data_IF_050639217583
#
_entry.id   IF_050639217583
#
_cell.length_a   1.000
_cell.length_b   1.000
_cell.length_c   1.000
_cell.angle_alpha   90.00
_cell.angle_beta   90.00
_cell.angle_gamma   90.00
#
_symmetry.space_group_name_H-M   'P 1'
#
loop_
_entity.id
_entity.type
_entity.pdbx_description
1 polymer ?
#
# COMPACT_ATOMS: atom_id res chain seq x y z
N UNK A 1 -0.01 -5.66 -1.07
CA UNK A 1 -1.24 -5.64 -0.34
C UNK A 1 -1.60 -6.95 -0.42
N UNK A 2 -1.41 -7.26 0.69
CA UNK A 2 -2.55 -9.05 1.39
C UNK A 2 -3.59 -9.42 1.32
N UNK A 3 -3.45 -10.22 0.01
CA UNK A 3 -5.18 -10.85 0.53
C UNK A 3 -5.24 -12.31 1.39
N UNK A 4 -7.03 -12.31 1.47
CA UNK A 4 -7.18 -14.17 2.41
C UNK A 4 -8.14 -13.56 1.60
N UNK A 5 -8.70 -15.23 1.49
CA UNK A 5 -9.94 -16.17 1.61
C UNK A 5 -10.80 -15.96 2.50
N UNK A 6 -11.87 -16.38 2.83
CA UNK A 6 -12.66 -17.21 3.58
C UNK A 6 -12.74 -18.90 3.08
N UNK A 7 -12.73 -19.45 4.37
CA UNK A 7 -12.62 -20.43 4.38
C UNK A 7 -12.90 -21.21 3.00
N UNK A 8 -13.24 -21.96 2.21
CA UNK A 8 -14.32 -22.92 1.32
C UNK A 8 -14.69 -23.78 2.22
N UNK A 9 -16.33 -24.20 2.41
CA UNK A 9 -16.80 -25.22 2.61
C UNK A 9 -16.34 -26.37 1.96
N UNK A 10 -15.66 -27.45 2.73
CA UNK A 10 -14.46 -28.55 1.28
C UNK A 10 -16.05 -29.14 0.99
N UNK A 11 -16.19 -28.82 -0.56
CA UNK A 11 -16.39 -29.65 -1.46
C UNK A 11 -15.52 -30.34 -2.55
N UNK A 12 -15.35 -31.37 -2.64
CA UNK A 12 -14.48 -32.00 -3.22
C UNK A 12 -14.54 -32.53 -4.87
N UNK A 13 -13.27 -30.87 -5.37
CA UNK A 13 -12.68 -31.57 -7.03
C UNK A 13 -13.44 -31.61 -7.87
N UNK A 14 -12.99 -31.95 -9.28
CA UNK A 14 -11.26 -31.68 -9.57
C UNK A 14 -11.61 -30.62 -11.45
N UNK A 15 -10.36 -30.29 -11.72
CA UNK A 15 -9.76 -30.17 -12.72
C UNK A 15 -9.69 -29.17 -13.18
N UNK A 16 -8.47 -28.10 -13.73
CA UNK A 16 -8.29 -27.26 -14.81
C UNK A 16 -7.19 -27.74 -15.51
N UNK A 17 -8.15 -27.61 -17.34
CA UNK A 17 -7.12 -27.92 -18.09
C UNK A 17 -6.29 -26.68 -18.49
N UNK A 18 -5.02 -26.71 -18.29
CA UNK A 18 -4.29 -26.29 -19.09
C UNK A 18 -4.17 -25.57 -20.45
N UNK A 19 -3.99 -23.93 -20.40
CA UNK A 19 -4.03 -23.39 -22.58
C UNK A 19 -2.53 -22.60 -22.62
N UNK A 20 -2.46 -23.56 -24.00
CA UNK A 20 -1.13 -23.51 -24.39
C UNK A 20 -0.86 -22.00 -25.18
N UNK A 21 0.29 -21.45 -25.28
CA UNK A 21 0.71 -20.47 -26.27
C UNK A 21 0.00 -21.02 -27.24
N UNK A 22 -0.04 -19.41 -28.35
CA UNK A 22 0.08 -19.64 -29.89
C UNK A 22 0.78 -18.42 -30.15
N UNK A 23 1.53 -18.28 -31.07
CA UNK A 23 2.10 -16.95 -31.40
C UNK A 23 1.75 -16.90 -32.79
N UNK A 24 1.23 -15.58 -33.08
CA UNK A 24 1.22 -15.37 -34.44
C UNK A 24 1.68 -13.48 -34.56
N UNK A 25 2.56 -13.02 -35.40
CA UNK A 25 3.50 -12.05 -35.97
C UNK A 25 2.43 -11.77 -37.11
N UNK A 26 2.42 -9.96 -37.19
CA UNK A 26 2.53 -9.22 -38.54
C UNK A 26 2.07 -7.49 -38.33
N UNK A 27 2.95 -7.17 -38.71
CA UNK A 27 3.09 -5.50 -38.69
C UNK A 27 2.94 -5.35 -39.74
N UNK A 28 3.13 -3.88 -40.09
CA UNK A 28 2.29 -2.51 -40.13
C UNK A 28 1.57 -1.85 -40.86
N UNK A 29 1.20 -0.52 -40.69
CA UNK A 29 1.92 0.81 -41.08
C UNK A 29 1.18 1.87 -40.30
N UNK A 30 2.26 2.86 -40.46
CA UNK A 30 2.46 4.41 -40.32
C UNK A 30 0.67 5.06 -40.53
N UNK A 31 0.85 5.76 -39.68
CA UNK A 31 0.88 7.39 -40.08
C UNK A 31 0.93 8.12 -38.57
N UNK A 32 1.90 9.39 -38.60
CA UNK A 32 1.66 10.28 -38.00
C UNK A 32 0.46 11.73 -38.25
N UNK A 33 0.33 12.42 -37.15
CA UNK A 33 0.54 13.83 -37.72
C UNK A 33 0.04 14.52 -36.67
N UNK A 34 0.53 15.73 -36.23
CA UNK A 34 1.00 16.94 -35.36
C UNK A 34 -0.11 18.42 -35.86
N UNK A 35 -0.63 18.79 -34.64
CA UNK A 35 -1.21 20.14 -35.18
C UNK A 35 -1.43 20.61 -33.58
N UNK A 36 -0.24 21.34 -33.09
CA UNK A 36 0.10 22.44 -32.84
C UNK A 36 -0.78 23.92 -32.27
N UNK A 37 -0.27 24.81 -31.44
CA UNK A 37 -0.87 25.35 -30.48
C UNK A 37 -0.98 27.28 -31.10
N UNK A 38 -2.04 27.40 -31.42
CA UNK A 38 -1.71 29.28 -31.38
C UNK A 38 -2.43 29.79 -30.13
N UNK A 39 -2.28 31.40 -30.51
CA UNK A 39 -2.22 31.81 -29.18
C UNK A 39 -2.79 32.85 -29.09
N UNK A 40 -2.80 34.16 -28.17
CA UNK A 40 -4.17 35.24 -28.34
C UNK A 40 -5.24 35.67 -28.32
N UNK A 41 -6.45 36.39 -28.04
CA UNK A 41 -6.31 37.23 -26.94
C UNK A 41 -7.92 37.53 -26.47
N UNK A 42 -8.07 38.20 -25.49
CA UNK A 42 -7.53 39.34 -24.72
C UNK A 42 -8.68 39.55 -23.69
N UNK A 43 -8.53 39.89 -22.79
CA UNK A 43 -8.67 40.77 -20.92
C UNK A 43 -10.20 40.94 -20.72
N UNK A 44 -11.18 40.86 -20.44
CA UNK A 44 -12.49 41.56 -19.20
C UNK A 44 -12.24 41.80 -17.81
N UNK A 45 -12.23 42.80 -17.48
CA UNK A 45 -12.71 42.53 -15.92
C UNK A 45 -13.96 42.75 -15.54
N UNK A 46 -14.10 42.14 -14.69
CA UNK A 46 -15.59 41.96 -14.07
C UNK A 46 -15.54 41.21 -12.62
N UNK A 47 -15.71 42.41 -11.56
CA UNK A 47 -15.66 42.18 -10.04
C UNK A 47 -17.17 42.04 -9.95
N UNK A 48 -17.04 40.68 -9.00
CA UNK A 48 -17.92 39.97 -7.91
C UNK A 48 -17.13 39.65 -6.98
N UNK A 49 -18.55 39.80 -6.02
CA UNK A 49 -17.60 39.90 -4.60
C UNK A 49 -17.74 38.43 -4.43
N UNK A 50 -16.37 37.89 -3.73
CA UNK A 50 -16.21 36.37 -3.16
C UNK A 50 -16.99 36.00 -1.90
N UNK A 51 -18.55 35.53 -1.92
CA UNK A 51 -18.79 34.93 -0.97
C UNK A 51 -18.88 33.54 -0.46
N UNK A 52 -17.86 33.86 0.55
CA UNK A 52 -16.95 33.08 1.70
C UNK A 52 -18.09 32.14 2.41
N UNK A 53 -18.08 31.11 2.33
CA UNK A 53 -19.39 30.37 2.97
C UNK A 53 -18.58 29.63 4.25
N UNK A 54 -18.31 30.43 5.35
CA UNK A 54 -18.23 29.77 6.48
C UNK A 54 -19.02 29.09 7.40
N UNK A 55 -18.68 27.79 7.11
CA UNK A 55 -19.79 26.92 8.02
C UNK A 55 -19.53 26.79 9.25
N UNK A 56 -20.02 27.21 9.79
CA UNK A 56 -19.43 27.25 11.44
C UNK A 56 -20.78 25.88 12.06
N UNK A 57 -19.80 25.07 13.15
CA UNK A 57 -20.95 23.62 13.52
C UNK A 57 -21.01 23.96 14.94
N UNK A 58 -22.33 24.28 15.29
CA UNK A 58 -22.15 24.57 17.21
C UNK A 58 -22.62 23.09 17.61
N UNK A 59 -22.03 22.63 18.99
CA UNK A 59 -22.72 21.23 19.23
C UNK A 59 -23.25 21.79 20.31
N UNK A 60 -24.60 21.10 20.09
CA UNK A 60 -25.61 21.27 21.97
C UNK A 60 -25.51 19.48 22.23
N UNK A 61 -25.80 19.68 23.54
CA UNK A 61 -25.22 18.74 24.60
C UNK A 61 -26.21 17.28 24.82
N UNK A 62 -25.86 16.36 25.26
CA UNK A 62 -27.20 15.60 26.04
C UNK A 62 -28.04 14.33 24.74
N UNK A 63 -27.12 13.10 24.92
CA UNK A 63 -28.21 12.09 24.26
C UNK A 63 -26.99 11.03 23.87
N UNK A 64 -26.91 10.04 24.40
CA UNK A 64 -26.16 8.91 24.07
C UNK A 64 -25.21 8.75 22.85
N UNK A 65 -24.01 9.51 23.34
CA UNK A 65 -23.54 9.70 21.84
C UNK A 65 -21.77 9.69 21.47
N UNK A 66 -21.34 8.45 22.01
CA UNK A 66 -20.48 7.39 21.67
C UNK A 66 -20.59 6.54 20.25
N UNK A 67 -21.75 6.02 19.81
CA UNK A 67 -21.57 5.54 18.92
C UNK A 67 -21.56 6.66 17.24
N UNK A 68 -22.17 7.27 17.43
CA UNK A 68 -22.39 8.52 16.64
C UNK A 68 -21.02 9.49 15.72
N UNK A 69 -20.43 9.71 17.23
CA UNK A 69 -19.21 10.31 16.63
C UNK A 69 -18.21 9.70 15.96
N UNK A 70 -18.38 8.03 16.44
CA UNK A 70 -17.08 7.01 15.39
C UNK A 70 -17.05 7.15 14.02
N UNK A 71 -18.91 6.97 13.57
CA UNK A 71 -19.31 6.49 11.94
C UNK A 71 -18.74 7.63 11.18
N UNK A 72 -18.67 8.60 11.63
CA UNK A 72 -18.12 9.74 10.96
C UNK A 72 -16.67 9.76 10.34
N UNK A 73 -15.56 9.25 11.72
CA UNK A 73 -14.45 9.05 11.77
C UNK A 73 -13.73 7.93 10.79
N UNK A 74 -14.48 6.47 10.84
CA UNK A 74 -14.45 5.62 9.86
C UNK A 74 -14.72 5.81 9.00
N UNK A 75 -15.30 6.60 8.08
CA UNK A 75 -15.87 6.33 6.91
C UNK A 75 -15.04 7.12 6.43
N UNK A 76 -14.40 8.08 6.87
CA UNK A 76 -13.08 9.03 6.65
C UNK A 76 -11.98 8.63 6.46
N UNK A 77 -11.55 7.31 7.31
CA UNK A 77 -10.45 6.43 7.01
C UNK A 77 -10.40 5.29 6.20
N UNK A 78 -11.61 4.74 6.05
CA UNK A 78 -11.93 3.52 4.90
C UNK A 78 -11.68 4.18 3.78
N UNK A 79 -12.21 5.53 3.79
CA UNK A 79 -11.55 6.30 2.42
C UNK A 79 -10.09 6.69 2.14
N UNK A 80 -9.62 6.48 2.94
CA UNK A 80 -8.23 6.95 3.06
C UNK A 80 -7.63 5.74 2.66
N UNK A 81 -8.26 4.84 3.28
CA UNK A 81 -7.73 2.82 2.85
C UNK A 81 -8.19 2.89 1.36
N UNK A 82 -9.23 3.36 1.09
CA UNK A 82 -9.44 3.35 -0.90
C UNK A 82 -8.93 4.13 -1.42
N UNK A 83 -8.40 5.27 -1.39
CA UNK A 83 -7.39 5.78 -1.94
C UNK A 83 -5.70 5.74 -1.67
N UNK A 84 -5.78 4.58 -1.03
CA UNK A 84 -4.36 3.95 -1.05
C UNK A 84 -4.42 2.53 -2.03
N UNK A 85 -5.55 1.95 -2.00
CA UNK A 85 -5.52 1.11 -2.88
C UNK A 85 -6.21 1.35 -4.03
N UNK A 86 -6.83 2.48 -4.46
CA UNK A 86 -6.89 2.91 -5.78
C UNK A 86 -5.46 3.47 -6.54
N UNK A 87 -4.28 3.89 -5.53
CA UNK A 87 -3.20 4.19 -6.01
C UNK A 87 -2.40 3.10 -6.00
N UNK A 88 -2.36 2.13 -5.46
CA UNK A 88 -1.84 0.44 -5.83
C UNK A 88 -2.53 -0.36 -6.86
N UNK A 89 -4.02 -0.30 -6.79
CA UNK A 89 -4.46 -0.80 -8.17
C UNK A 89 -3.71 -0.25 -9.51
N UNK A 90 -4.04 1.29 -9.40
CA UNK A 90 -3.81 1.44 -10.70
C UNK A 90 -2.61 1.78 -10.78
N UNK A 91 -1.40 1.34 -10.11
CA UNK A 91 -0.38 1.47 -10.18
C UNK A 91 0.46 -0.34 -10.72
N UNK A 92 -0.67 -1.20 -10.14
CA UNK A 92 0.09 -2.97 -10.41
C UNK A 92 -1.23 -3.09 -11.17
N UNK A 93 -1.31 -3.57 -12.77
CA UNK A 93 -1.88 -4.61 -13.43
C UNK A 93 -2.35 -5.80 -12.90
N UNK A 94 -0.98 -6.38 -12.95
CA UNK A 94 -1.32 -7.79 -12.36
C UNK A 94 -2.31 -7.78 -10.86
N UNK A 95 -1.79 -6.95 -10.17
CA UNK A 95 -2.66 -7.13 -8.68
C UNK A 95 -4.22 -6.41 -8.85
N UNK A 96 -4.16 -5.83 -9.80
CA UNK A 96 -5.83 -5.82 -10.03
C UNK A 96 -6.70 -6.64 -11.01
N UNK A 97 -6.36 -7.34 -11.92
CA UNK A 97 -6.41 -8.19 -13.01
C UNK A 97 -6.84 -9.45 -11.80
N UNK A 98 -5.86 -9.92 -10.87
CA UNK A 98 -6.08 -10.80 -10.00
C UNK A 98 -7.17 -10.70 -8.94
N UNK A 99 -7.45 -9.53 -8.38
CA UNK A 99 -8.39 -9.24 -7.25
C UNK A 99 -10.04 -9.05 -8.48
N UNK A 100 -10.02 -8.65 -9.39
CA UNK A 100 -10.88 -8.82 -10.47
C UNK A 100 -11.59 -10.35 -10.79
N UNK A 101 -10.17 -11.22 -10.93
CA UNK A 101 -10.69 -12.44 -10.94
C UNK A 101 -11.07 -13.17 -9.77
N UNK A 102 -10.53 -13.07 -8.64
CA UNK A 102 -10.93 -13.26 -7.42
C UNK A 102 -12.51 -13.32 -7.25
N UNK A 103 -12.51 -11.39 -7.38
CA UNK A 103 -14.04 -11.38 -7.14
C UNK A 103 -15.14 -11.95 -7.74
N UNK A 104 -14.85 -12.33 -8.90
CA UNK A 104 -15.56 -13.27 -9.88
C UNK A 104 -15.99 -14.59 -9.99
N UNK A 105 -15.04 -15.40 -8.90
CA UNK A 105 -15.39 -16.48 -8.25
C UNK A 105 -15.93 -16.93 -7.21
N UNK A 106 -15.62 -15.96 -6.14
CA UNK A 106 -16.10 -15.76 -4.61
C UNK A 106 -16.92 -14.97 -4.36
N UNK A 107 -17.41 -14.67 -4.93
CA UNK A 107 -18.47 -13.26 -4.81
C UNK A 107 -18.48 -12.25 -3.80
N UNK A 108 -17.51 -11.51 -4.52
CA UNK A 108 -16.95 -10.53 -3.24
C UNK A 108 -16.23 -10.48 -2.35
N UNK A 109 -16.41 -11.76 -1.33
CA UNK A 109 -15.71 -12.19 -0.13
C UNK A 109 -14.41 -11.58 0.34
N UNK A 110 -13.35 -11.22 -1.00
CA UNK A 110 -12.27 -11.30 0.03
C UNK A 110 -12.00 -10.07 0.44
N UNK A 111 -11.31 -10.59 1.67
CA UNK A 111 -10.65 -9.92 2.92
C UNK A 111 -9.46 -9.37 2.69
N UNK A 112 -8.87 -8.40 3.29
CA UNK A 112 -7.73 -8.17 3.22
C UNK A 112 -6.92 -8.52 4.14
N UNK A 113 -5.87 -9.08 4.54
CA UNK A 113 -5.27 -9.71 5.75
C UNK A 113 -3.98 -9.11 6.36
N UNK A 114 -3.34 -7.72 5.67
CA UNK A 114 -3.05 -6.63 5.81
C UNK A 114 -2.32 -5.86 4.51
N UNK A 115 -2.36 -4.49 5.09
CA UNK A 115 -1.17 -3.50 4.28
C UNK A 115 -0.11 -3.49 4.40
N UNK A 116 1.26 -3.26 4.21
CA UNK A 116 2.62 -2.98 4.29
C UNK A 116 2.92 -2.38 3.72
N UNK A 117 4.01 -1.18 4.43
CA UNK A 117 4.40 -0.16 4.16
C UNK A 117 5.89 -0.51 4.44
N UNK A 118 6.79 0.72 3.58
CA UNK A 118 8.77 0.67 3.35
C UNK A 118 8.73 1.93 3.32
N UNK A 119 9.88 2.20 4.75
CA UNK A 119 9.91 3.65 5.45
C UNK A 119 11.70 3.85 5.93
N UNK A 120 12.48 4.70 5.56
CA UNK A 120 13.60 5.48 6.13
C UNK A 120 13.64 5.40 7.53
N UNK A 121 14.78 4.79 8.35
CA UNK A 121 14.54 5.06 9.93
C UNK A 121 16.00 6.39 9.82
N UNK A 122 15.76 7.69 9.26
CA UNK A 122 16.19 8.47 9.81
C UNK A 122 15.53 9.97 9.40
N UNK A 123 16.02 11.06 9.90
CA UNK A 123 14.99 12.32 10.15
C UNK A 123 13.98 12.35 10.46
N UNK A 124 13.37 10.96 10.72
CA UNK A 124 11.48 11.03 11.30
C UNK A 124 10.85 10.42 10.15
N UNK A 125 11.49 10.37 8.93
CA UNK A 125 10.88 9.52 8.07
C UNK A 125 10.49 8.01 8.72
N UNK A 126 10.63 7.26 9.66
CA UNK A 126 10.79 6.26 9.76
C UNK A 126 9.11 5.56 10.03
N UNK A 127 9.02 4.88 10.81
CA UNK A 127 7.60 3.88 11.17
C UNK A 127 6.82 5.02 11.83
N UNK A 128 7.07 5.77 12.72
CA UNK A 128 5.98 6.37 13.28
C UNK A 128 5.64 7.80 12.33
N UNK A 129 6.07 7.97 11.07
CA UNK A 129 5.75 8.76 10.00
C UNK A 129 4.57 8.27 9.59
N UNK A 130 4.58 6.92 9.53
CA UNK A 130 3.30 6.25 8.94
C UNK A 130 2.29 5.69 10.20
N UNK A 131 2.94 5.55 11.21
CA UNK A 131 2.17 4.51 12.06
C UNK A 131 1.09 6.16 12.56
N UNK A 132 1.32 7.24 12.60
CA UNK A 132 0.53 7.70 13.22
C UNK A 132 -0.94 8.19 12.91
N UNK A 133 -1.06 7.80 11.49
CA UNK A 133 -2.33 7.44 11.16
C UNK A 133 -3.35 6.50 11.69
N UNK A 134 -2.89 5.49 11.59
CA UNK A 134 -3.31 4.29 12.36
C UNK A 134 -3.72 4.16 14.06
N UNK A 135 -2.67 4.98 14.23
CA UNK A 135 -2.66 5.03 15.75
C UNK A 135 -4.01 6.66 16.17
N UNK A 136 -4.21 6.68 15.67
CA UNK A 136 -5.09 8.14 15.34
C UNK A 136 -6.62 8.00 15.28
N UNK A 137 -6.27 6.44 14.64
CA UNK A 137 -7.56 5.82 14.31
C UNK A 137 -8.11 4.32 14.95
N UNK A 138 -7.07 4.23 16.27
CA UNK A 138 -7.51 2.82 17.20
C UNK A 138 -6.86 1.98 16.93
N UNK A 139 -5.66 1.82 15.76
CA UNK A 139 -4.76 0.99 15.61
C UNK A 139 -3.86 0.14 16.88
N UNK A 140 -3.87 -0.57 17.52
CA UNK A 140 -2.79 -0.73 18.50
C UNK A 140 -1.89 -1.48 17.71
N UNK A 141 -0.10 -0.75 17.80
CA UNK A 141 1.02 -1.46 17.84
C UNK A 141 1.35 -2.63 18.98
N UNK A 142 1.92 -3.83 18.07
CA UNK A 142 2.17 -5.35 18.62
C UNK A 142 3.76 -5.09 18.23
N UNK A 143 4.46 -6.47 18.22
CA UNK A 143 5.31 -6.74 18.36
C UNK A 143 6.41 -6.35 17.30
N UNK A 144 7.52 -6.13 17.75
CA UNK A 144 9.05 -6.05 17.01
C UNK A 144 9.17 -6.83 16.39
N UNK A 145 9.73 -7.04 14.92
CA UNK A 145 10.64 -7.68 14.34
C UNK A 145 11.70 -7.19 13.85
N UNK A 146 12.63 -8.22 13.82
CA UNK A 146 14.07 -7.31 13.36
C UNK A 146 14.65 -8.43 12.09
N UNK A 147 14.86 -7.92 11.14
CA UNK A 147 15.57 -8.29 9.95
C UNK A 147 17.21 -7.85 10.01
N UNK A 148 18.38 -8.46 10.70
CA UNK A 148 19.28 -7.93 10.65
C UNK A 148 20.51 -7.71 9.38
N UNK A 149 20.04 -8.97 8.45
CA UNK A 149 20.63 -9.26 7.68
C UNK A 149 20.27 -8.51 6.39
N UNK A 150 19.13 -7.63 6.51
CA UNK A 150 18.49 -6.64 5.55
C UNK A 150 18.75 -5.13 6.12
N UNK A 151 19.09 -5.38 6.98
CA UNK A 151 19.09 -3.89 7.87
C UNK A 151 17.62 -3.05 8.32
N UNK A 152 16.63 -4.03 8.66
CA UNK A 152 14.96 -3.83 8.76
C UNK A 152 14.71 -4.09 9.86
N UNK A 153 14.06 -3.26 10.56
CA UNK A 153 13.00 -3.14 11.93
C UNK A 153 11.56 -3.39 11.25
N UNK A 154 10.71 -3.95 11.87
CA UNK A 154 8.89 -3.64 11.61
C UNK A 154 8.36 -4.03 12.96
N UNK A 155 6.85 -3.02 13.00
CA UNK A 155 6.12 -3.64 13.90
C UNK A 155 4.60 -3.77 13.21
N UNK A 156 4.19 -4.48 13.64
CA UNK A 156 2.73 -4.61 12.93
C UNK A 156 1.89 -4.01 14.16
N UNK A 157 0.48 -3.47 13.48
CA UNK A 157 -0.43 -2.76 14.30
C UNK A 157 -2.10 -3.74 14.10
N UNK A 158 -2.59 -4.64 15.02
CA UNK A 158 -3.63 -5.01 14.88
C UNK A 158 -4.82 -3.37 14.61
N UNK A 159 -6.33 -4.06 14.17
CA UNK A 159 -6.91 -3.33 13.75
C UNK A 159 -8.06 -2.91 15.18
N UNK A 160 -8.83 -1.70 15.37
CA UNK A 160 -9.59 -1.77 16.86
C UNK A 160 -10.98 -2.53 16.15
N UNK A 161 -11.53 -3.24 17.05
CA UNK A 161 -12.92 -3.88 16.89
C UNK A 161 -13.81 -3.41 16.73
N UNK A 162 -14.10 -3.26 15.22
CA UNK A 162 -15.43 -2.19 14.70
C UNK A 162 -16.70 -3.47 13.67
N UNK A 163 -17.55 -3.27 13.90
CA UNK A 163 -18.79 -4.26 13.45
C UNK A 163 -18.96 -3.73 11.87
N UNK A 164 -18.51 -4.92 11.36
CA UNK A 164 -18.67 -4.94 10.01
C UNK A 164 -19.84 -5.80 9.42
N UNK A 165 -20.32 -5.44 7.82
CA UNK A 165 -21.53 -7.01 7.55
C UNK A 165 -20.84 -7.60 6.92
N UNK A 166 -21.15 -8.54 7.30
CA UNK A 166 -20.64 -10.15 6.29
C UNK A 166 -20.86 -9.38 4.75
N UNK A 167 -21.13 -8.65 4.19
CA UNK A 167 -22.17 -8.41 2.96
C UNK A 167 -20.71 -7.50 2.06
N UNK A 168 -19.74 -7.35 3.20
CA UNK A 168 -18.89 -6.09 2.89
C UNK A 168 -17.36 -6.57 2.66
N UNK A 169 -16.66 -6.29 1.49
CA UNK A 169 -15.51 -7.30 0.89
C UNK A 169 -14.33 -5.60 0.97
N UNK A 170 -13.21 -6.20 0.85
CA UNK A 170 -11.79 -5.12 0.55
C UNK A 170 -11.83 -4.47 1.78
N UNK A 171 -11.51 -2.99 1.66
CA UNK A 171 -11.54 -1.74 2.62
C UNK A 171 -13.14 -1.51 3.11
N UNK A 172 -14.09 -2.29 2.80
CA UNK A 172 -15.10 -2.04 3.24
C UNK A 172 -15.51 -2.97 4.60
N UNK A 173 -14.93 -4.19 4.39
CA UNK A 173 -15.10 -5.21 5.34
C UNK A 173 -14.46 -5.30 6.49
N UNK A 174 -13.85 -6.69 7.18
CA UNK A 174 -12.79 -6.23 8.28
C UNK A 174 -11.28 -5.75 7.99
N UNK A 175 -11.28 -4.59 8.89
CA UNK A 175 -10.14 -3.72 8.70
C UNK A 175 -8.65 -4.36 8.88
N UNK A 176 -7.85 -4.87 7.30
CA UNK A 176 -6.81 -4.97 7.18
C UNK A 176 -5.78 -4.38 8.45
N UNK A 177 -5.02 -6.07 9.23
CA UNK A 177 -3.64 -5.25 10.03
C UNK A 177 -3.03 -4.67 8.81
N UNK A 178 -1.96 -3.58 10.17
CA UNK A 178 -1.04 -2.71 9.08
C UNK A 178 0.63 -3.24 9.23
N UNK A 179 1.42 -3.52 8.31
CA UNK A 179 2.95 -3.77 9.04
C UNK A 179 3.60 -2.80 8.69
N UNK A 180 4.36 -2.21 9.09
CA UNK A 180 5.22 -1.14 8.86
C UNK A 180 6.51 -1.49 8.84
N UNK A 181 7.47 -1.25 8.11
CA UNK A 181 9.03 -2.07 8.67
C UNK A 181 9.91 -0.49 7.69
N UNK A 182 11.17 -0.42 8.09
CA UNK A 182 11.85 1.08 8.20
C UNK A 182 13.42 0.24 7.98
N UNK A 183 14.17 0.75 7.10
CA UNK A 183 15.93 0.91 6.72
C UNK A 183 16.74 1.28 8.30
N UNK A 184 17.08 0.47 8.35
CA UNK A 184 17.99 1.26 9.44
C UNK A 184 19.35 1.87 8.92
N UNK A 185 18.61 3.34 8.37
CA UNK A 185 20.16 3.39 7.59
C UNK A 185 21.47 4.11 8.76
N UNK A 186 21.53 4.27 9.71
CA UNK A 186 22.43 4.10 10.41
C UNK A 186 23.27 3.17 10.13
N UNK A 187 22.84 1.74 9.66
CA UNK A 187 23.49 0.32 9.49
C UNK A 187 24.01 0.68 8.50
N UNK A 188 23.53 1.22 7.65
CA UNK A 188 24.08 1.20 5.59
C UNK A 188 25.39 2.05 5.52
N UNK A 189 26.21 1.78 4.37
CA UNK A 189 27.09 2.35 4.16
C UNK A 189 27.14 3.82 4.06
N UNK A 190 28.57 5.18 3.92
CA UNK A 190 27.88 6.19 4.01
C UNK A 190 27.71 6.47 2.90
N UNK A 191 27.77 6.13 2.08
CA UNK A 191 27.47 6.56 0.63
C UNK A 191 26.12 6.33 0.26
N UNK A 192 25.56 5.23 0.71
CA UNK A 192 24.20 5.08 1.07
C UNK A 192 23.13 6.28 2.08
N UNK A 193 23.67 6.12 3.59
CA UNK A 193 23.55 7.52 4.07
C UNK A 193 23.33 8.60 3.25
N UNK A 194 24.18 9.34 2.88
CA UNK A 194 24.37 10.24 2.23
C UNK A 194 23.57 10.90 1.31
N UNK A 195 22.78 9.80 0.23
CA UNK A 195 21.92 9.60 -0.22
C UNK A 195 20.77 9.59 0.00
N UNK A 196 20.48 9.16 1.53
CA UNK A 196 18.82 8.95 1.57
C UNK A 196 18.77 9.90 2.29
N UNK A 197 19.96 10.61 3.58
CA UNK A 197 19.68 12.05 3.55
C UNK A 197 19.76 13.12 2.81
N UNK A 198 20.08 13.09 1.56
CA UNK A 198 19.83 14.39 0.95
C UNK A 198 18.52 14.27 0.25
N UNK A 199 17.65 13.72 -0.10
CA UNK A 199 16.56 13.45 -0.39
C UNK A 199 15.50 13.65 1.23
N UNK A 200 15.68 12.80 2.39
CA UNK A 200 15.07 13.21 2.99
C UNK A 200 14.95 14.24 3.79
N UNK A 201 15.69 15.21 3.91
CA UNK A 201 15.81 16.34 4.70
C UNK A 201 15.58 17.79 3.50
N UNK A 202 15.56 17.03 2.57
CA UNK A 202 14.74 17.83 1.56
C UNK A 202 13.15 17.91 1.48
N UNK A 203 12.79 17.04 2.10
CA UNK A 203 11.08 16.74 2.54
C UNK A 203 10.40 17.58 3.25
N UNK A 204 11.08 18.17 4.46
CA UNK A 204 10.63 19.21 4.86
C UNK A 204 10.02 18.39 6.03
N UNK A 205 8.15 19.05 5.97
CA UNK A 205 7.04 18.76 6.98
C UNK A 205 6.84 17.45 6.31
N UNK A 206 7.17 17.14 4.93
CA UNK A 206 6.39 15.67 4.57
C UNK A 206 6.63 14.75 5.41
N UNK A 207 7.39 14.37 6.01
CA UNK A 207 7.65 13.15 7.25
C UNK A 207 5.99 13.21 7.77
N UNK A 208 5.53 14.72 8.26
CA UNK A 208 4.15 14.58 8.78
C UNK A 208 2.85 14.09 8.40
N UNK A 209 3.28 13.77 7.13
CA UNK A 209 2.21 14.11 6.12
C UNK A 209 2.46 12.36 5.25
N UNK A 210 3.00 11.14 5.58
CA UNK A 210 3.37 9.85 4.80
C UNK A 210 2.37 9.15 4.50
N UNK A 211 1.73 9.17 5.02
CA UNK A 211 0.15 8.48 5.11
C UNK A 211 -0.75 9.04 3.98
N UNK A 212 -0.88 10.41 4.07
CA UNK A 212 -1.69 11.44 2.87
C UNK A 212 -0.62 11.32 1.26
N UNK A 213 0.61 11.11 1.62
CA UNK A 213 1.47 11.09 0.80
C UNK A 213 1.23 9.76 -0.30
N UNK A 214 1.19 8.49 0.39
CA UNK A 214 0.79 7.53 0.15
C UNK A 214 -0.70 7.06 -0.50
N UNK A 215 -1.90 7.96 -0.34
CA UNK A 215 -3.28 7.89 -0.27
C UNK A 215 -3.03 9.04 -1.88
N UNK A 216 -2.73 9.71 -2.01
CA UNK A 216 -2.15 10.64 -3.25
C UNK A 216 -1.58 10.03 -4.47
N UNK A 217 -0.44 8.91 -3.96
CA UNK A 217 0.49 8.40 -4.33
C UNK A 217 1.66 9.15 -4.83
N UNK A 218 2.40 10.60 -4.32
CA UNK A 218 3.16 11.18 -4.18
C UNK A 218 4.04 10.83 -3.39
N UNK A 219 5.40 11.43 -4.41
CA UNK A 219 7.02 11.53 -2.74
C UNK A 219 6.98 12.71 -2.54
N UNK A 220 7.28 12.40 -0.66
CA UNK A 220 7.57 13.44 0.11
C UNK A 220 8.90 14.27 -0.26
N UNK A 221 9.33 14.46 -1.41
CA UNK A 221 11.11 14.48 -1.43
C UNK A 221 10.86 14.79 -3.19
N UNK A 222 11.77 15.59 -3.45
CA UNK A 222 11.66 15.36 -5.03
C UNK A 222 12.20 14.31 -5.66
N UNK A 223 12.08 14.41 -6.70
CA UNK A 223 12.32 12.72 -7.77
C UNK A 223 14.06 13.02 -7.85
N UNK A 224 14.28 11.77 -7.53
CA UNK A 224 15.49 11.42 -7.34
C UNK A 224 16.14 11.24 -8.93
N UNK A 225 17.53 11.40 -8.91
CA UNK A 225 18.09 11.18 -9.79
C UNK A 225 18.65 9.65 -10.47
N UNK A 226 18.91 9.22 -11.82
CA UNK A 226 19.00 7.96 -11.93
C UNK A 226 20.45 7.42 -11.19
N UNK A 227 21.25 8.40 -11.45
CA UNK A 227 22.57 7.89 -10.60
C UNK A 227 22.49 7.36 -9.45
N UNK A 228 21.62 8.65 -8.79
CA UNK A 228 21.47 7.98 -6.74
C UNK A 228 20.65 6.49 -6.56
N UNK A 229 19.47 6.68 -7.37
CA UNK A 229 19.09 5.73 -7.66
C UNK A 229 19.76 4.36 -8.06
N UNK A 230 20.21 4.20 -9.01
CA UNK A 230 21.78 2.85 -9.61
C UNK A 230 22.29 2.66 -8.46
N UNK A 231 23.32 3.58 -7.39
CA UNK A 231 24.17 3.59 -6.53
C UNK A 231 23.60 2.69 -4.99
N UNK A 232 22.27 3.74 -4.76
CA UNK A 232 21.24 3.06 -3.62
C UNK A 232 21.12 1.25 -4.08
N UNK A 233 20.49 1.38 -4.86
CA UNK A 233 20.41 0.15 -5.69
C UNK A 233 21.66 -1.02 -5.09
N UNK A 234 22.66 -1.11 -6.22
CA UNK A 234 23.92 -1.52 -5.76
C UNK A 234 24.51 -1.88 -4.56
N UNK A 235 24.41 -0.40 -3.68
CA UNK A 235 24.90 -0.94 -2.02
C UNK A 235 24.16 -1.66 -1.41
N UNK A 236 23.04 -1.59 -1.21
CA UNK A 236 21.95 -2.53 -0.89
C UNK A 236 21.61 -3.61 -1.67
N UNK A 237 21.77 -4.30 -2.57
CA UNK A 237 22.09 -5.35 -3.56
C UNK A 237 23.22 -6.57 -2.44
N UNK A 238 24.63 -5.40 -3.22
CA UNK A 238 25.82 -5.87 -2.42
C UNK A 238 25.85 -6.25 -1.16
N UNK A 239 25.20 -5.79 0.00
CA UNK A 239 25.00 -5.36 1.62
C UNK A 239 24.29 -7.07 1.76
N UNK A 240 22.75 -7.34 1.35
CA UNK A 240 22.12 -8.47 1.22
C UNK A 240 22.86 -9.47 0.78
N UNK A 241 23.86 -9.84 -0.15
CA UNK A 241 24.58 -11.13 -0.89
C UNK A 241 25.76 -10.86 0.12
N UNK A 242 26.57 -10.01 0.45
CA UNK A 242 27.54 -9.93 1.45
C UNK A 242 26.80 -10.97 3.07
N UNK A 243 25.99 -10.87 3.62
CA UNK A 243 25.02 -10.99 4.35
C UNK A 243 24.80 -12.70 4.21
N UNK A 244 24.94 -13.32 2.42
CA UNK A 244 24.66 -14.59 2.33
C UNK A 244 23.50 -14.69 2.01
N UNK A 245 22.68 -13.73 1.20
CA UNK A 245 20.85 -13.72 1.09
C UNK A 245 21.30 -13.83 -0.67
N UNK A 246 21.10 -14.94 -1.46
CA UNK A 246 20.98 -14.53 -2.84
C UNK A 246 20.06 -13.64 -2.87
N UNK A 247 20.37 -12.84 -3.95
CA UNK A 247 18.87 -11.72 -4.16
C UNK A 247 17.76 -12.80 -5.06
N UNK A 248 16.50 -12.13 -4.45
CA UNK A 248 15.12 -13.27 -4.47
C UNK A 248 14.53 -12.73 -5.70
N UNK A 249 14.50 -13.50 -7.20
CA UNK A 249 13.92 -13.15 -8.46
C UNK A 249 12.45 -13.16 -7.33
N UNK A 250 12.05 -14.05 -6.85
CA UNK A 250 10.65 -14.60 -6.28
C UNK A 250 10.21 -13.52 -4.97
N UNK A 251 11.10 -12.74 -4.82
CA UNK A 251 10.02 -11.90 -3.53
C UNK A 251 8.85 -11.22 -3.65
N UNK A 252 7.90 -12.01 -3.71
CA UNK A 252 6.48 -11.81 -4.36
C UNK A 252 6.52 -12.73 -5.60
N UNK A 253 5.36 -13.46 -5.80
CA UNK A 253 5.21 -14.35 -6.62
C UNK A 253 4.62 -13.62 -8.06
N UNK A 254 4.03 -12.27 -8.18
CA UNK A 254 3.94 -11.37 -9.23
C UNK A 254 4.01 -10.01 -8.73
N UNK A 255 5.37 -9.45 -9.76
CA UNK A 255 5.90 -8.77 -9.58
C UNK A 255 5.46 -7.40 -11.01
N UNK A 256 5.06 -6.44 -10.60
CA UNK A 256 4.82 -5.27 -11.88
C UNK A 256 6.25 -4.52 -12.07
N UNK A 257 6.57 -3.96 -13.03
CA UNK A 257 7.48 -3.48 -13.05
C UNK A 257 6.89 -2.33 -14.17
N UNK A 258 7.43 -1.14 -14.36
CA UNK A 258 7.13 0.05 -15.09
C UNK A 258 8.36 1.37 -15.26
N UNK A 259 7.86 2.09 -16.49
CA UNK A 259 8.48 3.23 -16.85
C UNK A 259 8.31 4.23 -16.07
N UNK A 260 9.72 4.73 -15.31
CA UNK A 260 9.70 5.69 -14.67
C UNK A 260 10.78 7.06 -15.07
N UNK A 261 10.83 7.84 -14.61
CA UNK A 261 11.37 9.21 -15.50
C UNK A 261 12.08 9.67 -14.57
N UNK A 262 12.83 9.70 -14.37
CA UNK A 262 14.14 10.02 -13.17
C UNK A 262 14.31 12.03 -13.61
N UNK A 263 14.63 12.57 -12.88
CA UNK A 263 14.92 14.46 -12.61
C UNK A 263 15.88 15.40 -13.78
N UNK A 264 16.61 14.18 -14.34
CA UNK A 264 17.07 14.25 -15.71
C UNK A 264 16.92 13.97 -16.60
N UNK A 265 15.69 13.29 -16.57
CA UNK A 265 14.45 12.92 -17.82
C UNK A 265 15.23 11.37 -18.39
N UNK A 266 16.09 11.02 -17.72
CA UNK A 266 16.21 9.30 -17.90
C UNK A 266 15.18 8.71 -17.71
N UNK A 267 14.58 7.58 -18.49
CA UNK A 267 13.50 6.91 -17.99
C UNK A 267 14.07 5.03 -18.11
N UNK A 268 13.15 4.47 -17.34
CA UNK A 268 13.85 3.23 -16.88
C UNK A 268 12.63 2.12 -16.41
N UNK A 269 12.95 0.82 -16.36
CA UNK A 269 11.89 0.21 -15.75
C UNK A 269 12.35 0.32 -14.19
N UNK A 270 11.57 0.73 -13.13
CA UNK A 270 11.67 0.42 -12.09
C UNK A 270 10.60 -1.12 -11.45
N UNK A 271 11.19 -1.62 -10.30
CA UNK A 271 9.91 -2.87 -9.78
C UNK A 271 9.21 -1.63 -8.97
N UNK A 272 7.82 -2.29 -8.99
CA UNK A 272 6.37 -1.62 -8.42
C UNK A 272 6.37 -2.30 -7.09
N UNK A 273 5.41 -2.28 -6.54
CA UNK A 273 4.47 -3.23 -5.42
C UNK A 273 3.75 -4.60 -6.09
N UNK A 274 3.76 -5.74 -5.29
CA UNK A 274 2.96 -7.20 -5.93
C UNK A 274 1.88 -7.40 -4.85
N UNK A 275 1.25 -8.09 -4.99
CA UNK A 275 0.11 -8.60 -4.10
C UNK A 275 0.51 -10.34 -3.69
N UNK A 276 0.00 -10.32 -2.44
CA UNK A 276 0.58 -11.74 -1.38
C UNK A 276 -0.57 -12.51 -1.04
N UNK A 277 -0.87 -13.28 -1.06
CA UNK A 277 -1.82 -14.36 -0.63
C UNK A 277 -1.28 -15.12 1.16
N UNK A 278 -2.57 -14.92 2.15
CA UNK A 278 -2.43 -15.66 3.34
C UNK A 278 -3.03 -16.69 3.33
N UNK A 279 -3.00 -17.47 4.25
CA UNK A 279 -3.58 -18.51 5.18
C UNK A 279 -3.95 -18.62 6.29
N UNK A 280 -4.72 -18.28 7.33
CA UNK A 280 -4.43 -18.49 8.99
C UNK A 280 -4.94 -19.50 9.53
N UNK A 281 -4.13 -20.39 9.56
CA UNK A 281 -4.67 -21.75 10.17
C UNK A 281 -5.45 -22.08 11.73
N UNK A 282 -6.35 -22.13 12.11
CA UNK A 282 -7.23 -22.47 13.40
C UNK A 282 -5.88 -22.82 14.54
N UNK A 283 -5.95 -22.36 15.44
CA UNK A 283 -5.03 -22.21 16.71
C UNK A 283 -5.10 -23.82 17.19
N UNK A 284 -4.29 -24.70 17.79
CA UNK A 284 -4.47 -26.14 18.16
C UNK A 284 -5.53 -26.46 19.30
N UNK A 285 -5.60 -25.27 20.09
CA UNK A 285 -6.89 -24.95 21.39
C UNK A 285 -8.49 -24.37 20.66
N UNK A 286 -8.43 -24.28 19.63
CA UNK A 286 -9.98 -24.20 19.06
C UNK A 286 -9.68 -25.37 17.85
N UNK A 287 -9.27 -26.59 17.80
CA UNK A 287 -9.04 -27.00 16.66
C UNK A 287 -10.16 -28.47 16.50
N UNK A 288 -11.37 -28.52 18.04
CA UNK A 288 -12.65 -28.91 17.91
C UNK A 288 -13.69 -28.12 18.17
N UNK A 289 -14.00 -26.49 17.45
CA UNK A 289 -14.96 -25.96 17.43
C UNK A 289 -15.15 -26.30 16.12
N UNK A 290 -16.82 -26.44 16.01
CA UNK A 290 -17.09 -26.60 15.05
C UNK A 290 -17.26 -25.25 13.64
N UNK A 291 -17.17 -25.85 12.79
CA UNK A 291 -16.42 -24.57 11.52
C UNK A 291 -17.79 -23.59 11.40
N UNK A 292 -18.69 -23.69 11.77
CA UNK A 292 -19.26 -22.20 11.50
C UNK A 292 -19.14 -21.60 13.22
N UNK A 293 -18.29 -21.77 13.95
CA UNK A 293 -17.87 -20.95 15.21
C UNK A 293 -16.50 -20.35 15.04
N UNK A 294 -15.66 -20.66 13.75
CA UNK A 294 -14.62 -20.85 13.74
C UNK A 294 -14.39 -18.75 13.22
N UNK A 295 -14.32 -17.71 13.91
CA UNK A 295 -14.13 -16.32 14.20
C UNK A 295 -12.66 -16.35 13.82
N UNK A 296 -12.23 -15.06 13.40
CA UNK A 296 -10.41 -14.31 13.18
C UNK A 296 -9.50 -15.03 14.36
N UNK A 297 -10.36 -14.38 15.59
CA UNK A 297 -9.73 -14.36 16.96
C UNK A 297 -9.51 -15.83 17.32
N UNK A 298 -9.69 -17.12 16.39
CA UNK A 298 -9.42 -18.34 16.89
C UNK A 298 -8.14 -18.81 15.87
N UNK A 299 -7.80 -18.04 14.86
CA UNK A 299 -6.67 -18.05 13.68
C UNK A 299 -5.32 -17.32 14.22
N UNK A 300 -4.25 -18.45 14.01
CA UNK A 300 -2.90 -17.60 13.84
C UNK A 300 -2.84 -16.42 13.59
N UNK A 301 -1.96 -15.18 14.47
CA UNK A 301 -1.95 -14.39 14.19
C UNK A 301 -0.82 -13.71 12.90
N UNK A 302 -0.10 -14.66 13.38
CA UNK A 302 1.02 -15.42 12.15
C UNK A 302 1.25 -16.13 10.98
N UNK A 303 1.58 -16.64 9.77
CA UNK A 303 2.37 -17.31 9.07
C UNK A 303 3.76 -17.47 9.17
#
# INVERSE_FOLDING_TARGET
>A
MMLRFPAPPLKSSPFLPSLSSSSSVFLPNSRSDFISLETRNSISLGKRPNRVSTISASSDHHGSNQDRNFRGGESFFRSILAAMETVYLNRNPTAKAILELVRSVDNDRICYDHFAFRTFGVNGHGIDSMAKLFLDFGYVQREELRFPAKKLKAFWFSPPNILYSDADGGVNGPLPRIFISELLVDQMTPEAQEIIEKYTKLSGNGKTHAALASALGCLTWEKPSYSDFQQLARNLNQFIEENGYKLNSEGGFLKDSASFKFAEGVTESIPRSYIEFAERLVLPQFRTLPEDKIEEIHRRERS
#
